data_IF_717723766697
#
_entry.id   IF_717723766697
#
_cell.length_a   1.000
_cell.length_b   1.000
_cell.length_c   1.000
_cell.angle_alpha   90.00
_cell.angle_beta   90.00
_cell.angle_gamma   90.00
#
_symmetry.space_group_name_H-M   'P 1'
#
loop_
_entity.id
_entity.type
_entity.pdbx_description
1 polymer ?
#
# COMPACT_ATOMS: atom_id res chain seq x y z
N UNK A 1 47.47 -13.52 61.84
CA UNK A 1 48.35 -12.59 62.31
C UNK A 1 49.28 -12.37 60.56
N UNK A 2 49.34 -11.48 59.64
CA UNK A 2 48.59 -10.35 59.55
C UNK A 2 48.72 -10.56 58.18
N UNK A 3 47.19 -9.64 57.74
CA UNK A 3 47.23 -8.45 56.59
C UNK A 3 47.97 -9.02 55.05
N UNK A 4 47.14 -9.47 54.03
CA UNK A 4 47.21 -8.94 52.39
C UNK A 4 46.22 -7.53 51.99
N UNK A 5 47.16 -6.75 52.20
CA UNK A 5 46.51 -5.41 51.23
C UNK A 5 46.44 -5.32 50.04
N UNK A 6 44.92 -5.02 50.28
CA UNK A 6 44.32 -4.91 48.67
C UNK A 6 44.74 -3.56 48.16
N UNK A 7 45.04 -3.54 47.23
CA UNK A 7 45.10 -2.17 46.10
C UNK A 7 43.88 -2.26 45.51
N UNK A 8 42.98 -0.78 45.97
CA UNK A 8 42.36 -0.54 45.33
C UNK A 8 43.24 0.13 44.18
N UNK A 9 42.75 0.29 42.77
CA UNK A 9 42.69 0.96 41.72
C UNK A 9 41.66 1.58 41.52
N UNK A 10 41.97 2.69 41.87
CA UNK A 10 40.64 4.03 41.63
C UNK A 10 40.94 4.18 40.32
N UNK A 11 40.19 4.05 39.37
CA UNK A 11 39.96 4.62 38.50
C UNK A 11 38.92 5.74 37.87
N UNK A 12 40.09 6.78 38.00
CA UNK A 12 39.69 7.75 37.49
C UNK A 12 39.45 8.18 36.38
N UNK A 13 38.51 7.91 35.61
CA UNK A 13 38.22 8.00 33.98
C UNK A 13 37.60 9.44 34.26
N UNK A 14 38.26 10.58 33.67
CA UNK A 14 38.16 11.91 33.40
C UNK A 14 36.77 11.56 32.44
N UNK A 15 35.58 11.98 32.83
CA UNK A 15 34.67 12.82 32.36
C UNK A 15 35.05 14.19 31.40
N UNK A 16 35.56 13.67 30.23
CA UNK A 16 35.52 14.54 28.92
C UNK A 16 33.88 14.88 28.58
N UNK A 17 34.23 16.52 28.87
CA UNK A 17 32.61 17.03 28.79
C UNK A 17 31.71 16.76 27.47
N UNK A 18 30.84 15.73 27.36
CA UNK A 18 30.29 15.12 26.89
C UNK A 18 29.24 16.15 26.61
N UNK A 19 28.85 16.89 25.78
CA UNK A 19 27.77 17.73 25.48
C UNK A 19 26.48 16.95 24.97
N UNK A 20 25.59 17.28 26.07
CA UNK A 20 24.32 16.53 26.10
C UNK A 20 22.82 17.06 25.50
N UNK A 21 21.56 16.84 24.54
CA UNK A 21 20.90 17.67 24.31
C UNK A 21 19.58 16.66 24.73
N UNK A 22 18.68 17.04 24.58
CA UNK A 22 17.55 16.94 24.67
C UNK A 22 16.48 15.92 23.53
N UNK A 23 16.08 14.87 23.15
CA UNK A 23 15.59 14.01 22.23
C UNK A 23 13.70 14.97 22.26
N UNK A 24 13.90 15.46 21.17
CA UNK A 24 12.53 15.89 20.86
C UNK A 24 11.37 14.71 20.78
N UNK A 25 11.02 13.42 20.70
CA UNK A 25 10.32 12.24 20.71
C UNK A 25 10.12 11.91 21.85
N UNK A 26 11.51 11.24 22.52
CA UNK A 26 11.48 11.00 24.40
C UNK A 26 11.65 11.85 25.26
N UNK A 27 12.07 13.20 25.15
CA UNK A 27 12.28 13.98 26.27
C UNK A 27 13.59 13.22 27.22
N UNK A 28 14.31 12.55 26.31
CA UNK A 28 15.58 12.36 27.49
C UNK A 28 16.88 12.93 27.26
N UNK A 29 17.93 13.12 28.00
CA UNK A 29 18.91 13.36 27.66
C UNK A 29 19.74 12.40 27.08
N UNK A 30 20.34 12.83 26.18
CA UNK A 30 21.08 12.04 25.09
C UNK A 30 22.32 12.43 24.78
N UNK A 31 23.77 11.49 24.41
CA UNK A 31 24.81 12.03 24.20
C UNK A 31 25.00 13.01 22.95
N UNK A 32 25.34 13.93 22.18
CA UNK A 32 24.87 14.84 21.11
C UNK A 32 25.23 13.83 20.12
N UNK A 33 26.57 13.21 20.11
CA UNK A 33 27.15 12.08 19.18
C UNK A 33 26.05 10.87 18.71
N UNK A 34 24.93 10.61 20.02
CA UNK A 34 24.24 9.66 19.21
C UNK A 34 22.43 10.25 19.49
N UNK A 35 22.46 11.35 18.50
CA UNK A 35 21.57 12.60 18.24
C UNK A 35 21.44 13.24 16.73
N UNK A 36 20.46 13.20 16.30
CA UNK A 36 20.17 13.98 14.92
C UNK A 36 19.96 15.15 15.45
N UNK A 37 20.49 16.48 15.16
CA UNK A 37 20.06 17.35 15.22
C UNK A 37 19.46 17.82 14.37
N UNK A 38 18.33 18.08 14.07
CA UNK A 38 17.86 18.96 12.48
C UNK A 38 17.67 20.22 12.74
N UNK A 39 17.71 20.82 11.12
CA UNK A 39 17.41 22.16 11.25
C UNK A 39 15.86 23.17 11.82
N UNK A 40 14.92 22.22 12.11
CA UNK A 40 14.15 22.91 12.50
C UNK A 40 13.51 22.95 14.26
N UNK A 41 12.68 24.09 14.27
CA UNK A 41 12.15 24.55 15.53
C UNK A 41 11.40 25.20 15.37
N UNK A 42 10.22 24.87 16.67
CA UNK A 42 9.37 25.24 16.95
C UNK A 42 9.26 26.65 17.36
N UNK A 43 7.94 27.78 17.46
CA UNK A 43 8.52 29.58 17.88
C UNK A 43 8.62 29.55 19.22
N UNK A 44 8.05 27.95 19.83
CA UNK A 44 7.54 28.52 21.18
C UNK A 44 9.01 27.83 22.13
N UNK A 45 9.84 26.61 21.09
CA UNK A 45 10.94 25.66 21.86
C UNK A 45 12.01 26.82 21.36
N UNK A 46 12.95 26.57 22.42
CA UNK A 46 14.95 28.11 22.51
C UNK A 46 15.63 26.78 21.16
N UNK A 47 15.53 25.61 21.33
CA UNK A 47 16.54 24.97 21.07
C UNK A 47 16.20 23.88 19.78
N UNK A 48 16.94 23.83 18.59
CA UNK A 48 16.87 22.96 17.12
C UNK A 48 16.10 21.55 17.85
N UNK A 49 15.47 21.14 17.41
CA UNK A 49 14.78 19.53 17.35
C UNK A 49 16.09 18.46 17.66
N UNK A 50 16.26 17.65 18.27
CA UNK A 50 17.13 16.74 18.14
C UNK A 50 16.51 15.21 18.36
N UNK A 51 16.96 14.25 17.46
CA UNK A 51 16.69 12.86 17.59
C UNK A 51 17.66 11.66 18.27
N UNK A 52 17.11 11.04 19.57
CA UNK A 52 18.48 10.17 19.51
C UNK A 52 17.95 8.95 18.95
N UNK A 53 18.90 7.82 18.75
CA UNK A 53 19.07 7.32 17.78
C UNK A 53 17.66 6.07 17.60
N UNK A 54 17.10 5.93 19.24
CA UNK A 54 16.29 4.38 19.00
C UNK A 54 14.78 5.62 18.48
N UNK A 55 14.57 6.72 19.24
CA UNK A 55 13.54 7.41 18.69
C UNK A 55 13.21 7.61 16.98
N UNK A 56 14.74 7.87 16.64
CA UNK A 56 14.73 8.23 15.31
C UNK A 56 14.46 6.69 14.31
N UNK A 57 14.90 5.30 14.76
CA UNK A 57 14.69 4.48 14.02
C UNK A 57 13.31 3.56 14.37
N UNK A 58 12.93 4.43 15.34
CA UNK A 58 11.07 4.33 15.41
C UNK A 58 10.03 5.16 14.53
N UNK A 59 10.89 6.18 14.57
CA UNK A 59 10.16 7.12 13.29
C UNK A 59 10.45 7.35 12.29
N UNK A 60 11.52 6.08 11.39
CA UNK A 60 11.32 5.84 10.15
C UNK A 60 10.90 4.54 10.10
N UNK A 61 10.57 3.48 10.70
CA UNK A 61 10.12 2.25 10.74
C UNK A 61 8.52 2.49 10.84
N UNK A 62 8.17 3.34 11.62
CA UNK A 62 6.48 3.68 11.25
C UNK A 62 6.13 4.45 10.25
N UNK A 63 6.87 5.42 9.53
CA UNK A 63 6.72 5.70 8.25
C UNK A 63 7.02 4.98 7.24
N UNK A 64 7.45 3.66 7.59
CA UNK A 64 7.06 2.83 6.03
C UNK A 64 6.14 1.63 6.56
N UNK A 65 5.81 2.10 7.34
CA UNK A 65 3.87 1.26 7.83
C UNK A 65 3.00 1.87 7.46
N UNK A 66 3.24 3.02 8.07
CA UNK A 66 2.14 4.11 7.58
C UNK A 66 2.36 5.27 6.60
N UNK A 67 1.60 5.02 5.58
CA UNK A 67 2.10 5.86 4.45
C UNK A 67 2.00 7.50 4.16
N UNK A 68 1.05 7.61 4.97
CA UNK A 68 0.59 8.66 5.62
C UNK A 68 1.66 9.52 6.47
N UNK A 69 2.56 8.85 7.20
CA UNK A 69 3.44 9.43 7.87
C UNK A 69 5.04 9.15 7.08
N UNK A 70 5.02 8.91 5.70
CA UNK A 70 6.14 8.94 4.84
C UNK A 70 5.85 10.47 3.87
N UNK A 71 6.58 11.15 3.36
CA UNK A 71 8.42 10.58 4.35
C UNK A 71 8.09 11.44 5.44
N UNK A 72 9.21 10.99 6.78
CA UNK A 72 9.18 11.47 8.03
C UNK A 72 9.26 12.95 7.85
N UNK A 73 8.52 13.53 8.86
CA UNK A 73 8.91 14.69 9.76
C UNK A 73 9.16 15.44 10.47
N UNK A 74 9.57 16.67 11.07
CA UNK A 74 9.34 17.24 12.06
C UNK A 74 8.79 18.78 11.63
N UNK A 75 8.22 19.34 12.40
CA UNK A 75 7.72 20.83 12.37
C UNK A 75 7.58 20.71 11.10
N UNK A 76 6.72 19.80 10.16
CA UNK A 76 6.19 19.41 8.84
C UNK A 76 7.40 19.71 8.00
N UNK A 77 8.68 19.70 8.12
CA UNK A 77 9.67 19.79 7.66
C UNK A 77 10.03 17.90 7.47
N UNK A 78 10.54 17.69 6.01
CA UNK A 78 11.21 16.29 5.66
C UNK A 78 12.63 16.11 5.97
N UNK A 79 12.65 15.12 7.14
CA UNK A 79 13.69 14.81 7.71
C UNK A 79 14.51 14.50 6.60
N UNK A 80 16.23 14.89 6.47
CA UNK A 80 16.74 14.09 5.07
C UNK A 80 17.45 13.20 5.45
N UNK A 81 17.43 11.72 4.90
CA UNK A 81 17.77 10.25 4.83
C UNK A 81 19.48 10.59 5.20
N UNK A 82 19.65 11.23 3.77
CA UNK A 82 21.42 11.24 4.26
C UNK A 82 22.12 11.51 6.04
N UNK A 83 21.17 12.15 6.90
CA UNK A 83 21.91 13.00 7.97
C UNK A 83 21.53 11.27 8.69
N UNK A 84 20.30 10.39 8.49
CA UNK A 84 20.22 9.38 8.80
C UNK A 84 21.23 8.18 9.07
N UNK A 85 21.73 7.76 7.73
CA UNK A 85 22.94 6.85 7.41
C UNK A 85 23.51 6.94 8.68
N UNK A 86 23.97 7.78 9.76
CA UNK A 86 25.38 7.83 10.64
C UNK A 86 24.53 6.96 12.20
N UNK A 87 23.21 6.87 12.24
CA UNK A 87 22.33 6.37 13.05
C UNK A 87 21.36 5.32 13.45
N UNK A 88 21.14 5.29 11.90
CA UNK A 88 20.38 4.16 11.25
C UNK A 88 21.36 2.74 10.90
N UNK A 89 20.32 1.47 11.27
CA UNK A 89 21.20 0.23 10.71
C UNK A 89 20.92 0.40 8.90
N UNK A 90 21.83 0.55 7.81
CA UNK A 90 21.98 0.15 6.86
C UNK A 90 20.65 -0.36 6.19
N UNK A 91 20.37 -1.31 7.03
CA UNK A 91 19.37 -2.49 6.03
C UNK A 91 17.66 -1.54 6.19
N UNK A 92 17.75 -0.76 6.81
CA UNK A 92 16.56 0.50 7.41
C UNK A 92 16.22 1.55 6.62
N UNK A 93 17.93 2.37 6.40
CA UNK A 93 18.21 3.27 4.82
C UNK A 93 17.74 2.35 4.20
N UNK A 94 17.79 1.04 3.54
CA UNK A 94 17.65 0.79 2.19
C UNK A 94 16.36 0.22 2.31
N UNK A 95 15.32 -0.05 2.81
CA UNK A 95 14.37 -0.17 3.23
C UNK A 95 13.18 1.26 2.95
N UNK A 96 14.07 2.17 3.32
CA UNK A 96 13.39 3.93 2.94
C UNK A 96 13.68 3.94 1.32
N UNK A 97 14.48 3.75 0.71
CA UNK A 97 15.30 3.81 -0.67
C UNK A 97 14.11 3.27 -1.23
N UNK A 98 13.75 1.90 -0.85
CA UNK A 98 12.86 0.93 -1.84
C UNK A 98 11.31 1.36 -1.65
N UNK A 99 11.13 1.91 -0.09
CA UNK A 99 9.74 2.72 -0.09
C UNK A 99 9.54 3.80 -1.16
N UNK A 100 10.14 4.47 -1.03
CA UNK A 100 10.90 6.29 -1.60
C UNK A 100 10.42 6.01 -3.37
N UNK A 101 11.12 4.69 -3.74
CA UNK A 101 10.46 4.21 -5.10
C UNK A 101 9.68 3.73 -5.49
N UNK A 102 8.76 3.12 -4.47
CA UNK A 102 7.64 2.16 -4.52
C UNK A 102 6.67 3.27 -4.75
N UNK A 103 6.77 4.28 -3.63
CA UNK A 103 5.86 5.69 -3.48
C UNK A 103 6.16 6.77 -4.94
N UNK A 104 7.13 6.53 -5.70
CA UNK A 104 7.56 7.58 -6.83
C UNK A 104 7.08 7.09 -7.80
N UNK A 105 6.53 5.57 -8.03
CA UNK A 105 5.98 5.14 -9.22
C UNK A 105 4.46 4.88 -9.30
N UNK A 106 3.59 5.03 -10.58
CA UNK A 106 2.30 5.64 -10.44
C UNK A 106 1.49 4.31 -10.28
N UNK A 107 2.20 3.03 -10.77
CA UNK A 107 1.65 1.72 -10.62
C UNK A 107 2.45 0.69 -10.19
N UNK A 108 2.97 0.49 -9.25
CA UNK A 108 3.61 -0.63 -8.53
C UNK A 108 3.26 -1.36 -8.27
N UNK A 109 4.07 -2.47 -8.82
CA UNK A 109 4.15 -4.29 -8.62
C UNK A 109 4.23 -4.46 -7.70
N UNK A 110 3.90 -5.45 -7.21
CA UNK A 110 4.31 -6.23 -5.71
C UNK A 110 3.70 -7.61 -6.28
N UNK A 111 4.86 -8.79 -5.38
CA UNK A 111 4.59 -10.03 -5.64
C UNK A 111 3.46 -10.43 -5.79
N UNK A 112 2.75 -11.16 -6.61
CA UNK A 112 1.55 -12.16 -6.11
C UNK A 112 1.48 -13.28 -5.03
N UNK A 113 2.72 -13.63 -4.59
CA UNK A 113 2.68 -14.70 -3.36
C UNK A 113 2.36 -13.53 -1.82
N UNK A 114 1.24 -14.22 -1.99
CA UNK A 114 0.13 -13.46 -0.53
C UNK A 114 1.58 -13.61 0.62
N UNK A 115 2.20 -14.65 0.87
CA UNK A 115 3.30 -14.74 1.48
C UNK A 115 4.29 -13.53 1.58
N UNK A 116 4.56 -13.37 0.18
CA UNK A 116 5.94 -12.50 -0.16
C UNK A 116 5.48 -11.32 -0.05
N UNK A 117 4.57 -10.86 -0.93
CA UNK A 117 3.54 -9.60 -1.43
C UNK A 117 4.91 -8.52 -1.46
N UNK A 118 5.90 -8.78 -1.74
CA UNK A 118 7.37 -7.25 -1.57
C UNK A 118 6.84 -6.50 -2.67
N UNK A 119 7.09 -5.75 -2.50
CA UNK A 119 7.71 -4.56 -4.26
C UNK A 119 8.97 -4.81 -5.09
N UNK A 120 8.08 -5.04 -6.14
CA UNK A 120 9.12 -5.65 -7.60
C UNK A 120 9.38 -4.34 -7.96
N UNK A 121 11.19 -4.06 -7.84
CA UNK A 121 11.84 -3.02 -8.81
C UNK A 121 11.31 -2.88 -10.17
N UNK A 122 11.26 -2.18 -11.05
CA UNK A 122 11.16 -1.92 -12.36
C UNK A 122 12.28 -2.71 -13.38
N UNK A 123 13.54 -2.81 -12.99
CA UNK A 123 14.75 -3.60 -13.67
C UNK A 123 14.29 -5.09 -13.44
N UNK A 124 13.16 -5.63 -12.67
CA UNK A 124 13.29 -6.84 -12.48
C UNK A 124 11.98 -7.17 -13.33
N UNK A 125 10.94 -6.50 -14.20
CA UNK A 125 9.88 -6.33 -15.22
C UNK A 125 10.13 -6.45 -16.50
N UNK A 126 10.07 -7.92 -17.25
CA UNK A 126 10.17 -7.80 -18.34
C UNK A 126 9.29 -8.23 -19.42
N UNK A 127 8.81 -7.37 -20.43
CA UNK A 127 7.62 -7.40 -20.61
C UNK A 127 6.61 -7.09 -19.84
N UNK A 128 5.57 -7.94 -20.09
CA UNK A 128 4.17 -8.05 -18.50
C UNK A 128 4.85 -9.03 -17.49
N UNK A 129 5.76 -9.38 -17.32
CA UNK A 129 6.09 -10.20 -16.20
C UNK A 129 7.07 -9.39 -15.42
N UNK A 130 6.56 -9.83 -14.18
CA UNK A 130 7.24 -9.04 -13.02
C UNK A 130 8.02 -10.72 -12.16
N UNK A 131 9.57 -10.59 -12.23
CA UNK A 131 10.21 -11.79 -11.16
C UNK A 131 10.17 -10.71 -9.82
N UNK A 132 10.14 -11.57 -8.83
CA UNK A 132 10.45 -11.18 -7.30
C UNK A 132 11.74 -11.81 -7.05
N UNK A 133 12.59 -10.73 -6.39
CA UNK A 133 13.81 -11.53 -6.13
C UNK A 133 13.70 -12.30 -5.10
N UNK A 134 12.91 -12.09 -4.02
CA UNK A 134 13.16 -12.52 -2.38
C UNK A 134 12.78 -14.18 -2.65
N UNK A 135 11.09 -14.34 -3.76
CA UNK A 135 10.58 -15.73 -3.85
C UNK A 135 10.86 -16.31 -5.38
N UNK A 136 11.30 -15.51 -6.22
CA UNK A 136 11.15 -15.82 -7.46
C UNK A 136 10.36 -16.54 -8.20
N UNK A 137 8.77 -16.25 -7.48
CA UNK A 137 7.55 -16.47 -8.18
C UNK A 137 7.48 -15.09 -8.96
N UNK A 138 6.61 -15.47 -10.05
CA UNK A 138 6.40 -14.37 -11.73
C UNK A 138 4.75 -13.97 -11.22
N UNK A 139 5.08 -12.30 -11.54
CA UNK A 139 3.75 -11.62 -11.32
C UNK A 139 3.01 -11.07 -12.78
N UNK A 140 2.08 -11.11 -13.23
CA UNK A 140 1.48 -10.31 -13.87
C UNK A 140 1.14 -8.49 -13.98
N UNK A 141 2.34 -8.16 -14.50
CA UNK A 141 1.92 -6.70 -14.30
C UNK A 141 0.57 -6.01 -14.49
N UNK A 142 0.07 -6.25 -15.78
CA UNK A 142 -1.22 -6.20 -15.90
C UNK A 142 -2.54 -6.09 -15.20
N UNK A 143 -3.03 -7.28 -14.76
CA UNK A 143 -3.90 -8.13 -13.26
C UNK A 143 -2.97 -8.15 -12.16
N UNK A 144 -1.98 -8.27 -12.06
CA UNK A 144 -1.38 -7.82 -10.66
C UNK A 144 -1.40 -9.43 -9.91
N UNK A 145 -2.15 -10.69 -10.90
CA UNK A 145 -2.18 -11.77 -10.59
C UNK A 145 -0.84 -12.98 -10.73
N UNK A 146 -0.65 -14.03 -10.18
CA UNK A 146 0.05 -15.29 -10.68
C UNK A 146 0.19 -15.02 -12.12
N UNK A 147 1.57 -15.36 -12.48
CA UNK A 147 1.93 -15.33 -13.99
C UNK A 147 1.21 -16.40 -15.00
N UNK A 148 0.06 -16.27 -15.50
CA UNK A 148 -0.57 -16.84 -16.79
C UNK A 148 -0.07 -16.82 -17.96
N UNK A 149 -0.02 -17.86 -18.75
CA UNK A 149 0.19 -18.12 -19.79
C UNK A 149 -0.81 -17.48 -21.25
N UNK A 150 -0.43 -16.93 -22.23
CA UNK A 150 -0.95 -16.43 -22.87
C UNK A 150 -2.02 -14.75 -22.79
N UNK A 151 -2.67 -14.12 -23.45
CA UNK A 151 -3.26 -13.20 -23.14
C UNK A 151 -3.54 -12.59 -21.69
N UNK A 152 -3.31 -11.61 -21.03
CA UNK A 152 -4.04 -11.22 -20.08
C UNK A 152 -5.56 -10.75 -20.34
N UNK A 153 -6.45 -11.68 -19.65
CA UNK A 153 -7.92 -11.05 -19.80
C UNK A 153 -8.53 -9.46 -18.72
N UNK A 154 -7.21 -8.91 -18.07
CA UNK A 154 -7.47 -7.57 -17.90
C UNK A 154 -6.57 -6.45 -18.76
N UNK A 155 -5.83 -6.95 -19.49
CA UNK A 155 -5.36 -6.10 -20.71
C UNK A 155 -6.57 -5.35 -21.38
N UNK A 156 -6.14 -4.32 -21.20
CA UNK A 156 -7.53 -3.36 -22.17
C UNK A 156 -7.64 -3.61 -23.54
N UNK A 157 -6.44 -3.70 -24.26
CA UNK A 157 -6.65 -4.33 -26.12
C UNK A 157 -7.12 -5.61 -25.54
N UNK A 158 -6.55 -6.76 -24.87
CA UNK A 158 -7.65 -8.04 -24.99
C UNK A 158 -9.09 -7.50 -25.07
N UNK A 159 -9.86 -6.69 -24.23
CA UNK A 159 -11.08 -6.66 -23.25
C UNK A 159 -11.53 -5.73 -25.11
N UNK A 160 -11.17 -4.87 -25.04
CA UNK A 160 -11.38 -3.82 -26.85
C UNK A 160 -11.76 -5.15 -27.64
N UNK A 161 -10.52 -6.09 -27.93
CA UNK A 161 -10.83 -7.11 -28.78
C UNK A 161 -11.89 -7.93 -28.59
N UNK A 162 -12.03 -8.44 -27.62
CA UNK A 162 -13.40 -9.02 -27.10
C UNK A 162 -14.56 -8.69 -26.94
N UNK A 163 -14.91 -7.47 -26.94
CA UNK A 163 -16.21 -6.40 -26.98
C UNK A 163 -16.23 -6.26 -28.54
N UNK A 164 -15.50 -6.13 -29.27
CA UNK A 164 -15.61 -6.09 -30.88
C UNK A 164 -15.88 -7.47 -30.92
N UNK A 165 -15.41 -8.15 -30.75
CA UNK A 165 -15.85 -9.93 -30.97
C UNK A 165 -16.99 -10.01 -30.52
N UNK A 166 -17.66 -9.69 -29.22
CA UNK A 166 -18.79 -9.74 -29.39
C UNK A 166 -20.05 -9.56 -29.68
N UNK A 167 -19.66 -7.97 -30.21
CA UNK A 167 -20.41 -6.97 -31.34
C UNK A 167 -20.66 -8.08 -32.70
N UNK A 168 -19.26 -8.37 -33.29
CA UNK A 168 -19.25 -8.66 -34.27
C UNK A 168 -19.26 -10.28 -34.95
N UNK A 169 -19.32 -11.01 -33.26
CA UNK A 169 -20.18 -12.23 -32.71
C UNK A 169 -19.04 -13.35 -33.63
N UNK A 170 -17.95 -12.66 -33.44
CA UNK A 170 -16.87 -13.97 -33.27
C UNK A 170 -16.33 -14.61 -32.59
N UNK A 171 -15.81 -16.00 -33.69
CA UNK A 171 -16.10 -17.36 -32.33
C UNK A 171 -14.45 -17.35 -32.32
N UNK A 172 -14.15 -18.11 -31.32
CA UNK A 172 -12.67 -18.93 -30.84
C UNK A 172 -12.60 -20.17 -31.10
N UNK A 173 -11.80 -20.75 -31.45
CA UNK A 173 -11.63 -22.47 -32.04
C UNK A 173 -11.48 -23.09 -30.64
N UNK A 174 -12.25 -23.87 -30.63
CA UNK A 174 -11.81 -24.89 -29.24
C UNK A 174 -10.41 -25.43 -29.11
N UNK A 175 -10.20 -25.53 -29.88
CA UNK A 175 -8.85 -26.36 -29.88
C UNK A 175 -7.67 -25.65 -29.95
N UNK A 176 -7.53 -24.39 -30.21
CA UNK A 176 -6.17 -23.28 -30.24
C UNK A 176 -6.95 -22.03 -29.74
N UNK A 177 -8.24 -21.74 -29.79
CA UNK A 177 -8.64 -20.36 -29.05
C UNK A 177 -8.39 -19.50 -30.00
N UNK A 178 -7.62 -18.85 -31.16
CA UNK A 178 -7.30 -18.41 -32.14
C UNK A 178 -8.34 -17.42 -32.29
N UNK A 179 -9.45 -16.08 -32.82
CA UNK A 179 -10.49 -16.01 -33.04
C UNK A 179 -10.40 -16.03 -34.47
N UNK A 180 -11.80 -16.48 -34.95
CA UNK A 180 -12.41 -16.62 -36.58
C UNK A 180 -13.53 -15.97 -36.39
N UNK A 181 -13.17 -15.03 -38.17
CA UNK A 181 -14.57 -14.60 -37.83
C UNK A 181 -15.29 -15.35 -39.70
N UNK A 182 -16.51 -15.27 -39.58
CA UNK A 182 -17.16 -16.05 -40.46
C UNK A 182 -18.08 -15.07 -41.18
N UNK A 183 -16.87 -14.73 -42.65
CA UNK A 183 -17.48 -13.91 -43.66
C UNK A 183 -19.07 -14.29 -44.45
N UNK A 184 -18.41 -15.51 -45.11
CA UNK A 184 -19.91 -16.18 -45.62
C UNK A 184 -19.77 -17.49 -45.85
N UNK A 185 -20.63 -18.44 -45.99
CA UNK A 185 -20.76 -19.80 -46.22
C UNK A 185 -21.33 -20.71 -45.03
N UNK A 186 -20.72 -21.81 -44.93
CA UNK A 186 -21.58 -22.63 -43.73
C UNK A 186 -20.79 -23.05 -42.27
N UNK A 187 -21.56 -23.08 -41.19
CA UNK A 187 -21.17 -22.91 -40.15
C UNK A 187 -19.72 -24.25 -40.19
N UNK A 188 -19.59 -24.78 -40.93
CA UNK A 188 -18.39 -25.81 -40.45
C UNK A 188 -16.97 -24.69 -40.59
N UNK A 189 -16.30 -24.70 -39.66
CA UNK A 189 -15.22 -24.01 -39.52
C UNK A 189 -13.93 -25.23 -39.63
N UNK A 190 -13.14 -24.66 -40.37
CA UNK A 190 -11.35 -25.49 -40.33
C UNK A 190 -10.62 -24.52 -39.78
N UNK A 191 -10.15 -24.35 -38.97
CA UNK A 191 -9.17 -23.73 -38.41
C UNK A 191 -8.07 -24.17 -38.41
N UNK A 192 -6.85 -22.73 -38.95
CA UNK A 192 -5.09 -23.22 -39.49
C UNK A 192 -4.84 -24.25 -38.39
N UNK A 193 -5.11 -24.86 -37.17
CA UNK A 193 -4.30 -25.55 -36.17
C UNK A 193 -4.61 -26.77 -36.84
N UNK A 194 -5.65 -27.17 -37.82
CA UNK A 194 -6.21 -28.35 -38.27
C UNK A 194 -7.87 -28.85 -37.72
N UNK A 195 -8.39 -27.93 -36.46
CA UNK A 195 -9.24 -28.20 -35.68
C UNK A 195 -10.70 -28.04 -36.07
N UNK A 196 -11.44 -28.58 -36.51
CA UNK A 196 -12.90 -28.37 -37.40
C UNK A 196 -14.09 -28.68 -36.26
N UNK A 197 -14.52 -27.19 -36.66
CA UNK A 197 -15.55 -26.84 -35.10
C UNK A 197 -17.28 -25.95 -35.73
N UNK A 198 -18.39 -26.37 -35.26
CA UNK A 198 -18.93 -25.34 -35.53
C UNK A 198 -19.34 -23.94 -35.22
N UNK A 199 -19.58 -22.74 -36.01
CA UNK A 199 -19.16 -21.66 -35.72
C UNK A 199 -20.45 -20.99 -34.40
N UNK A 200 -21.35 -22.07 -34.38
CA UNK A 200 -22.72 -21.01 -33.26
C UNK A 200 -22.03 -21.78 -32.14
N UNK A 201 -21.56 -22.88 -31.88
CA UNK A 201 -21.58 -23.43 -30.15
C UNK A 201 -20.17 -23.67 -29.98
N UNK A 202 -19.02 -23.85 -31.06
CA UNK A 202 -17.91 -23.85 -30.76
C UNK A 202 -17.49 -25.11 -30.37
N UNK A 203 -18.77 -26.39 -30.83
CA UNK A 203 -18.46 -27.99 -30.34
C UNK A 203 -17.84 -28.45 -32.01
N UNK A 204 -17.32 -29.40 -31.41
CA UNK A 204 -16.37 -30.15 -32.66
C UNK A 204 -17.40 -30.60 -33.90
N UNK A 205 -16.90 -30.58 -35.06
CA UNK A 205 -17.59 -30.58 -36.12
C UNK A 205 -18.49 -32.04 -35.81
N UNK A 206 -20.10 -31.56 -36.19
CA UNK A 206 -21.10 -32.89 -36.51
C UNK A 206 -21.31 -33.44 -34.71
N UNK A 207 -20.82 -33.05 -34.05
CA UNK A 207 -20.93 -33.28 -32.57
C UNK A 207 -22.75 -32.04 -31.62
N UNK A 208 -22.83 -31.13 -32.74
CA UNK A 208 -24.22 -30.74 -31.97
C UNK A 208 -25.60 -30.71 -33.48
N UNK A 209 -26.62 -30.75 -32.84
CA UNK A 209 -27.44 -30.08 -33.68
C UNK A 209 -27.64 -29.12 -33.81
N UNK A 210 -26.52 -28.28 -33.94
CA UNK A 210 -27.15 -26.76 -34.56
C UNK A 210 -27.63 -26.96 -36.32
N UNK A 211 -28.17 -25.52 -36.72
CA UNK A 211 -28.33 -25.46 -38.07
C UNK A 211 -26.51 -25.46 -38.68
N UNK A 212 -27.00 -25.86 -39.92
CA UNK A 212 -25.53 -26.11 -40.60
C UNK A 212 -24.99 -24.83 -41.68
N UNK A 213 -26.43 -24.34 -41.80
CA UNK A 213 -25.95 -22.78 -42.70
C UNK A 213 -27.32 -21.97 -42.52
N UNK A 214 -26.88 -21.05 -43.03
CA UNK A 214 -28.17 -19.83 -43.16
C UNK A 214 -28.15 -19.30 -44.80
N UNK A 215 -29.18 -19.41 -45.05
CA UNK A 215 -29.63 -18.77 -46.84
C UNK A 215 -28.57 -17.50 -47.00
N UNK A 216 -28.78 -16.60 -46.37
CA UNK A 216 -28.64 -15.03 -45.86
C UNK A 216 -26.64 -14.96 -46.42
N UNK A 217 -26.27 -16.27 -46.08
CA UNK A 217 -24.94 -16.14 -45.95
C UNK A 217 -24.07 -16.82 -47.41
N UNK A 218 -24.95 -17.60 -47.74
CA UNK A 218 -24.62 -18.35 -49.08
C UNK A 218 -24.45 -17.60 -50.26
N UNK A 219 -24.87 -16.29 -50.29
CA UNK A 219 -25.12 -15.17 -51.27
C UNK A 219 -23.95 -14.25 -50.94
N UNK A 220 -23.11 -14.07 -52.36
CA UNK A 220 -22.13 -13.08 -52.56
C UNK A 220 -22.67 -11.71 -52.61
N UNK A 221 -22.49 -10.72 -52.09
CA UNK A 221 -23.64 -9.32 -51.92
C UNK A 221 -24.46 -8.86 -50.79
N UNK A 222 -24.52 -9.89 -50.48
CA UNK A 222 -25.75 -9.58 -49.14
C UNK A 222 -25.01 -8.75 -47.85
N UNK A 223 -24.97 -7.59 -47.58
CA UNK A 223 -24.33 -7.36 -46.37
C UNK A 223 -24.94 -7.47 -44.81
N UNK A 224 -24.48 -8.86 -44.41
CA UNK A 224 -24.79 -9.44 -43.49
C UNK A 224 -24.17 -8.70 -41.96
N UNK A 225 -24.57 -7.94 -41.55
CA UNK A 225 -23.76 -7.21 -40.48
C UNK A 225 -23.20 -7.87 -39.75
N UNK A 226 -23.90 -8.30 -39.07
CA UNK A 226 -23.77 -9.09 -37.83
C UNK A 226 -23.01 -10.88 -37.82
N UNK A 227 -22.11 -11.65 -37.42
CA UNK A 227 -21.95 -12.85 -37.87
C UNK A 227 -23.18 -13.67 -36.82
N UNK A 228 -23.77 -14.56 -37.15
CA UNK A 228 -24.57 -15.60 -36.73
C UNK A 228 -24.90 -15.65 -34.96
N UNK A 229 -26.18 -15.98 -34.24
CA UNK A 229 -25.68 -15.57 -32.88
C UNK A 229 -25.32 -17.02 -32.21
N UNK A 230 -23.92 -16.86 -31.61
CA UNK A 230 -23.11 -17.61 -30.93
C UNK A 230 -22.70 -17.48 -29.75
N UNK A 231 -22.79 -18.51 -29.26
CA UNK A 231 -22.42 -18.42 -27.91
C UNK A 231 -20.99 -18.40 -27.71
N UNK A 232 -20.23 -16.88 -27.58
CA UNK A 232 -18.97 -16.98 -27.05
C UNK A 232 -18.98 -17.43 -25.89
N UNK A 233 -18.59 -18.84 -25.51
CA UNK A 233 -17.83 -19.13 -24.41
C UNK A 233 -17.17 -18.35 -23.95
N UNK A 234 -17.70 -16.80 -22.94
CA UNK A 234 -16.40 -16.59 -22.22
C UNK A 234 -15.69 -17.73 -21.81
N UNK A 235 -14.79 -17.59 -20.53
CA UNK A 235 -14.28 -18.26 -19.53
C UNK A 235 -15.82 -18.50 -18.67
N UNK A 236 -16.17 -19.20 -18.10
CA UNK A 236 -16.65 -19.36 -16.61
C UNK A 236 -16.26 -18.76 -16.23
N UNK A 237 -16.52 -17.55 -15.69
CA UNK A 237 -15.39 -17.35 -14.20
C UNK A 237 -15.90 -18.62 -13.29
N UNK A 238 -14.84 -19.63 -13.09
CA UNK A 238 -14.81 -20.08 -12.18
C UNK A 238 -14.97 -19.22 -11.00
N UNK A 239 -16.45 -18.58 -10.16
CA UNK A 239 -16.29 -18.00 -8.71
C UNK A 239 -15.51 -18.80 -8.05
N UNK A 240 -14.12 -17.93 -8.38
CA UNK A 240 -13.38 -18.05 -6.65
C UNK A 240 -13.97 -16.81 -5.92
N UNK A 241 -14.21 -17.81 -5.30
CA UNK A 241 -15.05 -16.69 -4.18
C UNK A 241 -14.01 -15.44 -3.88
N UNK A 242 -13.31 -14.77 -4.10
CA UNK A 242 -12.65 -13.65 -4.05
C UNK A 242 -13.44 -12.87 -2.70
N UNK A 243 -13.27 -13.37 -1.63
CA UNK A 243 -13.53 -12.52 -0.32
C UNK A 243 -12.74 -10.79 -0.60
N UNK A 244 -13.80 -10.17 -1.18
CA UNK A 244 -13.43 -8.76 -1.25
C UNK A 244 -12.39 -8.39 -0.64
N UNK A 245 -11.78 -7.84 -1.08
CA UNK A 245 -10.08 -7.12 -0.94
C UNK A 245 -10.80 -5.62 -0.38
N UNK A 246 -11.64 -5.02 -0.95
CA UNK A 246 -12.07 -3.81 -0.85
C UNK A 246 -12.75 -3.80 0.01
N UNK A 247 -13.50 -4.90 0.96
CA UNK A 247 -14.17 -4.71 2.16
C UNK A 247 -13.50 -4.35 3.20
N UNK A 248 -12.32 -5.31 3.08
CA UNK A 248 -10.56 -5.16 4.09
C UNK A 248 -10.05 -3.88 3.82
N UNK A 249 -9.89 -3.09 2.39
CA UNK A 249 -8.79 -1.85 2.15
C UNK A 249 -9.58 -0.81 2.73
N UNK A 250 -11.35 -0.58 2.11
CA UNK A 250 -11.91 0.35 2.39
C UNK A 250 -12.47 0.12 4.12
N UNK A 251 -12.14 -0.39 4.56
CA UNK A 251 -12.27 -1.07 6.21
C UNK A 251 -11.18 -0.25 7.18
N UNK A 252 -9.97 -0.38 6.40
CA UNK A 252 -8.52 -0.13 7.11
C UNK A 252 -8.49 1.33 6.25
N UNK A 253 -8.91 1.90 5.15
CA UNK A 253 -8.81 3.03 4.88
C UNK A 253 -9.72 3.68 5.66
N UNK A 254 -10.60 3.57 6.20
CA UNK A 254 -11.89 4.07 7.00
C UNK A 254 -11.45 4.34 8.82
N UNK A 255 -10.73 3.22 8.68
CA UNK A 255 -10.36 3.19 9.58
C UNK A 255 -8.99 4.65 10.04
N UNK A 256 -8.68 4.20 9.11
CA UNK A 256 -6.92 5.56 8.77
C UNK A 256 -8.13 6.80 8.63
N UNK A 257 -8.63 6.92 7.94
CA UNK A 257 -9.37 8.17 7.32
C UNK A 257 -10.05 8.77 8.69
N UNK A 258 -10.82 7.66 8.90
CA UNK A 258 -11.22 8.22 10.93
C UNK A 258 -9.99 8.35 11.75
N UNK A 259 -9.22 8.19 11.55
CA UNK A 259 -7.60 8.61 12.53
C UNK A 259 -7.35 10.08 11.95
N UNK A 260 -7.90 10.48 10.52
CA UNK A 260 -7.47 11.52 9.68
C UNK A 260 -8.01 12.98 10.06
N UNK A 261 -9.25 12.49 9.63
CA UNK A 261 -10.57 13.26 9.42
C UNK A 261 -11.74 12.94 10.57
N UNK A 262 -11.21 12.18 11.63
CA UNK A 262 -11.23 12.34 13.47
C UNK A 262 -11.71 13.24 14.37
N UNK A 263 -11.70 14.62 13.74
CA UNK A 263 -12.38 15.54 14.66
C UNK A 263 -13.10 14.72 15.52
N UNK A 264 -12.75 14.08 17.34
CA UNK A 264 -14.12 13.93 18.20
C UNK A 264 -15.14 12.54 17.87
N UNK A 265 -14.36 11.83 17.90
CA UNK A 265 -15.81 10.56 18.80
C UNK A 265 -15.12 9.69 19.67
N UNK A 266 -15.68 10.41 21.06
CA UNK A 266 -15.36 9.62 21.98
C UNK A 266 -17.13 8.97 22.40
N UNK A 267 -17.04 7.84 21.90
CA UNK A 267 -17.93 7.15 21.98
C UNK A 267 -18.47 7.25 23.99
N UNK A 268 -19.10 8.09 24.29
CA UNK A 268 -19.36 7.96 25.71
C UNK A 268 -21.04 7.81 25.51
N UNK A 269 -21.26 6.53 26.15
CA UNK A 269 -22.55 6.03 26.47
C UNK A 269 -23.31 6.72 27.01
N UNK A 270 -24.44 7.29 26.20
CA UNK A 270 -25.82 8.14 26.99
C UNK A 270 -25.71 9.55 26.53
N UNK A 271 -26.23 10.47 25.99
CA UNK A 271 -27.12 11.32 24.84
C UNK A 271 -27.82 11.50 25.62
N UNK A 272 -28.76 12.10 26.32
CA UNK A 272 -29.98 13.17 26.13
C UNK A 272 -29.44 14.03 25.32
N UNK A 273 -30.30 14.39 24.30
CA UNK A 273 -30.10 15.11 23.08
C UNK A 273 -30.11 16.71 23.07
N UNK A 274 -29.37 17.13 22.82
CA UNK A 274 -29.47 19.15 22.33
C UNK A 274 -28.12 19.13 21.14
N UNK A 275 -28.97 19.75 20.47
CA UNK A 275 -28.95 20.03 18.91
C UNK A 275 -27.92 20.92 18.87
N UNK A 276 -26.27 21.28 19.20
CA UNK A 276 -25.66 22.16 19.59
C UNK A 276 -24.04 21.69 19.26
N UNK A 277 -23.96 20.57 18.84
CA UNK A 277 -22.64 19.59 18.59
C UNK A 277 -22.28 20.01 17.18
N UNK A 278 -22.33 20.75 16.08
CA UNK A 278 -22.09 20.85 14.71
C UNK A 278 -21.59 22.15 14.50
N UNK A 279 -20.66 22.96 15.36
CA UNK A 279 -20.47 23.95 15.33
C UNK A 279 -19.06 24.20 15.83
N UNK A 280 -18.06 23.32 15.97
CA UNK A 280 -16.77 23.16 16.56
C UNK A 280 -15.65 22.17 16.10
N UNK A 281 -15.58 21.96 14.38
CA UNK A 281 -14.74 21.43 13.92
C UNK A 281 -14.08 21.69 12.97
N UNK A 282 -14.09 23.25 12.56
CA UNK A 282 -13.04 23.60 12.17
C UNK A 282 -12.24 25.02 12.22
N UNK A 283 -11.96 25.16 13.48
CA UNK A 283 -10.79 26.04 13.46
C UNK A 283 -10.38 26.19 15.49
N UNK A 284 -9.74 25.17 15.57
CA UNK A 284 -9.44 24.66 16.73
C UNK A 284 -7.86 25.23 16.32
N UNK A 285 -7.17 26.22 16.81
CA UNK A 285 -5.62 26.73 16.88
C UNK A 285 -4.71 26.21 17.68
N UNK A 286 -5.25 24.90 18.18
CA UNK A 286 -4.20 23.95 19.04
C UNK A 286 -3.51 24.53 19.93
N UNK A 287 -3.28 25.39 20.82
CA UNK A 287 -2.22 25.60 22.06
C UNK A 287 -2.54 24.12 22.68
N UNK A 288 -0.84 23.84 22.28
CA UNK A 288 -0.73 22.79 22.62
C UNK A 288 0.03 22.54 24.51
N UNK A 289 -0.76 21.61 25.74
CA UNK A 289 0.10 21.99 27.23
C UNK A 289 0.64 20.61 27.36
N UNK A 290 1.86 20.77 27.86
CA UNK A 290 2.55 19.27 28.12
C UNK A 290 1.48 18.53 30.14
N UNK A 291 1.45 17.22 29.19
CA UNK A 291 0.75 16.71 30.78
C UNK A 291 1.80 15.25 30.88
N UNK A 292 2.37 15.11 32.08
CA UNK A 292 3.14 13.73 32.79
C UNK A 292 2.14 13.19 33.68
N UNK A 293 1.95 11.40 33.35
CA UNK A 293 1.34 10.61 33.67
C UNK A 293 2.05 10.81 35.32
N UNK A 294 0.78 11.06 36.40
CA UNK A 294 1.23 10.79 37.88
C UNK A 294 1.79 9.36 38.30
N UNK A 295 3.02 10.16 39.33
CA UNK A 295 3.89 8.46 39.25
C UNK A 295 3.82 7.36 38.73
N UNK A 296 4.59 7.49 37.23
CA UNK A 296 5.30 6.81 36.67
C UNK A 296 3.95 5.90 35.58
N UNK A 297 2.67 6.08 35.29
CA UNK A 297 1.65 6.08 35.03
C UNK A 297 2.24 6.48 33.44
N UNK A 298 1.97 5.72 32.45
CA UNK A 298 1.91 5.81 30.79
C UNK A 298 0.65 6.33 30.23
N UNK A 299 0.61 7.73 29.61
CA UNK A 299 -0.43 8.27 28.86
C UNK A 299 -0.43 7.67 27.34
N UNK A 300 -1.66 7.45 26.24
CA UNK A 300 -1.72 6.83 25.45
C UNK A 300 -1.96 8.19 24.74
N UNK A 301 -1.22 7.98 23.19
CA UNK A 301 -1.46 9.32 22.15
C UNK A 301 -3.10 8.72 21.68
N UNK A 302 -3.78 9.74 21.61
CA UNK A 302 -4.46 9.69 20.87
C UNK A 302 -5.07 9.10 19.42
N UNK A 303 -3.35 9.36 18.74
CA UNK A 303 -3.50 9.24 17.23
C UNK A 303 -2.54 7.94 16.80
N UNK A 304 -1.33 7.72 17.70
CA UNK A 304 -0.57 6.45 17.35
C UNK A 304 -0.99 5.09 18.63
N UNK A 305 -1.91 5.49 19.57
CA UNK A 305 -1.84 4.48 20.61
C UNK A 305 -0.67 4.48 21.92
N UNK A 306 0.06 4.94 21.11
CA UNK A 306 1.93 4.28 22.12
C UNK A 306 1.51 5.10 23.32
N UNK A 307 1.93 4.69 24.08
CA UNK A 307 1.87 4.36 25.87
C UNK A 307 3.31 5.26 25.90
N UNK A 308 3.03 6.69 26.32
CA UNK A 308 4.36 7.53 26.48
C UNK A 308 4.50 7.89 28.11
N UNK A 309 5.87 7.79 28.62
CA UNK A 309 5.61 8.91 29.58
C UNK A 309 5.31 10.01 30.02
N UNK A 310 5.00 10.91 28.95
CA UNK A 310 4.30 12.51 29.01
C UNK A 310 3.50 12.11 27.10
N UNK A 311 2.54 13.04 27.36
CA UNK A 311 1.81 13.50 25.64
C UNK A 311 1.16 14.91 25.73
N UNK A 312 1.18 15.55 24.69
CA UNK A 312 0.75 17.12 24.88
C UNK A 312 -1.07 16.82 25.09
N UNK A 313 -1.40 18.29 25.39
CA UNK A 313 -2.99 17.73 25.43
C UNK A 313 -3.34 19.63 24.91
N UNK A 314 -4.43 19.33 24.25
CA UNK A 314 -4.67 20.62 23.80
C UNK A 314 -5.77 21.25 24.47
N UNK A 315 -4.98 22.68 25.11
CA UNK A 315 -5.96 23.01 25.91
C UNK A 315 -7.81 23.57 25.59
N UNK A 316 -7.96 23.85 24.78
CA UNK A 316 -8.99 23.76 23.93
C UNK A 316 -10.31 22.46 23.43
N UNK A 317 -9.34 21.44 22.62
CA UNK A 317 -9.89 20.56 22.34
C UNK A 317 -9.77 18.92 22.86
N UNK A 318 -8.89 19.64 24.29
CA UNK A 318 -8.63 18.09 24.99
C UNK A 318 -7.98 17.26 24.11
N UNK A 319 -7.47 17.35 22.57
CA UNK A 319 -6.85 15.94 22.20
C UNK A 319 -5.24 16.03 22.60
N UNK A 320 -5.47 14.51 22.82
CA UNK A 320 -3.78 13.97 23.56
C UNK A 320 -3.09 13.15 22.54
N UNK A 321 -1.71 14.51 22.08
CA UNK A 321 -0.81 13.86 21.06
C UNK A 321 0.18 13.36 21.58
N UNK A 322 1.20 12.49 21.03
CA UNK A 322 2.88 12.45 21.96
C UNK A 322 3.55 13.69 20.75
N UNK A 323 4.17 13.96 20.76
CA UNK A 323 5.37 14.42 20.68
C UNK A 323 5.79 14.41 18.83
N UNK A 324 6.00 12.31 18.89
CA UNK A 324 6.42 12.18 17.46
C UNK A 324 5.21 12.75 16.60
N UNK A 325 3.92 12.33 16.87
CA UNK A 325 2.55 12.51 16.18
C UNK A 325 2.75 14.15 15.79
N UNK A 326 2.98 15.15 16.90
CA UNK A 326 2.94 16.73 16.73
C UNK A 326 3.70 16.93 15.47
N UNK A 327 5.09 16.49 15.98
CA UNK A 327 6.13 17.25 14.99
C UNK A 327 5.65 16.14 13.75
N UNK A 328 5.22 15.58 13.44
CA UNK A 328 5.52 14.73 11.89
C UNK A 328 3.71 15.00 10.91
N UNK A 329 2.94 15.10 11.71
CA UNK A 329 1.58 15.21 11.40
C UNK A 329 1.01 16.95 11.45
N UNK A 330 1.64 17.57 12.28
CA UNK A 330 0.89 18.91 12.86
C UNK A 330 2.30 19.92 12.57
#
# INVERSE_FOLDING_TARGET
MSKGKGKARVDSFEDEHVAHTFCSACMEQCALSDTLELECKRPEDAIKHAYCRSCLIDLLRTSLTDTTLFPPRCCGKRIPIFACVKLCPPALIDQYRDKQNELALPNPVYCSNRYCGKFIKPGCVTADVATCPSCKEETCTICKNPRHNGLCPKDPTVQMLMEVAGEKRWQRCPRCRTMVELFEGCYHMRCRCGGEFCYKCAKPWKTCRCVQWDENRLISGTQVADAPGNHIAMPEEEEVQEADPLLDVVNDLNLRLATVAGGFAIQNDGVEESDDADQLSSECSHHWKRTHGQEGEREGCGVCHHQLKFVNICTTCKTRICNRCLNNRL
#
